data_IF_584447660850
#
_entry.id   IF_584447660850
#
_cell.length_a   1.000
_cell.length_b   1.000
_cell.length_c   1.000
_cell.angle_alpha   90.00
_cell.angle_beta   90.00
_cell.angle_gamma   90.00
#
_symmetry.space_group_name_H-M   'P 1'
#
loop_
_entity.id
_entity.type
_entity.pdbx_description
1 polymer ?
#
# COMPACT_ATOMS: atom_id res chain seq x y z
N UNK A 1 47.71 53.52 32.48
CA UNK A 1 47.45 53.19 30.79
C UNK A 1 46.92 51.52 30.70
N UNK A 2 48.16 50.63 31.04
CA UNK A 2 48.13 49.20 31.27
C UNK A 2 46.29 49.14 31.57
N UNK A 3 45.99 49.72 32.66
CA UNK A 3 44.61 49.24 33.44
C UNK A 3 43.71 49.33 32.60
N UNK A 4 43.44 50.49 32.02
CA UNK A 4 42.68 50.60 31.27
C UNK A 4 42.46 49.52 29.56
N UNK A 5 43.74 49.40 29.00
CA UNK A 5 43.85 48.30 28.04
C UNK A 5 43.77 47.00 28.40
N UNK A 6 43.77 46.51 29.64
CA UNK A 6 43.48 45.49 30.16
C UNK A 6 42.23 45.09 30.64
N UNK A 7 41.55 46.05 30.85
CA UNK A 7 39.90 46.03 30.93
C UNK A 7 39.42 46.22 29.92
N UNK A 8 40.12 47.12 28.55
CA UNK A 8 39.03 47.42 27.41
C UNK A 8 39.19 46.09 26.09
N UNK A 9 40.39 45.78 26.69
CA UNK A 9 40.96 44.59 25.81
C UNK A 9 41.03 42.68 25.78
N UNK A 10 41.68 42.60 27.36
CA UNK A 10 41.35 41.39 27.79
C UNK A 10 40.68 40.99 27.90
N UNK A 11 39.81 41.48 28.99
CA UNK A 11 38.14 41.13 29.37
C UNK A 11 37.37 40.69 28.82
N UNK A 12 37.09 41.82 27.29
CA UNK A 12 36.36 40.54 26.58
C UNK A 12 36.92 39.85 25.48
N UNK A 13 38.20 39.37 25.02
CA UNK A 13 38.81 38.75 24.75
C UNK A 13 38.64 37.13 25.46
N UNK A 14 38.90 37.21 26.96
CA UNK A 14 38.98 35.82 27.54
C UNK A 14 36.71 35.81 27.63
N UNK A 15 36.20 36.56 27.52
CA UNK A 15 34.78 36.41 27.27
C UNK A 15 34.57 35.80 25.95
N UNK A 16 35.45 36.24 24.32
CA UNK A 16 35.15 35.07 23.53
C UNK A 16 35.38 34.12 23.31
N UNK A 17 37.01 33.63 24.38
CA UNK A 17 36.78 32.25 24.31
C UNK A 17 36.45 32.03 25.31
N UNK A 18 35.39 32.27 25.94
CA UNK A 18 34.65 31.25 26.76
C UNK A 18 33.27 31.17 26.16
N UNK A 19 32.79 32.12 25.42
CA UNK A 19 31.66 31.67 24.47
C UNK A 19 32.10 30.34 23.11
N UNK A 20 32.94 31.03 22.86
CA UNK A 20 33.53 30.02 21.90
C UNK A 20 33.67 28.64 22.47
N UNK A 21 34.54 28.40 23.22
CA UNK A 21 33.87 27.01 24.41
C UNK A 21 33.21 26.56 24.33
N UNK A 22 32.28 27.31 24.82
CA UNK A 22 30.72 27.04 25.25
C UNK A 22 29.98 26.22 24.27
N UNK A 23 29.83 27.34 23.06
CA UNK A 23 29.22 26.99 21.30
C UNK A 23 29.91 25.41 21.25
N UNK A 24 31.40 25.29 21.33
CA UNK A 24 32.28 24.37 21.24
C UNK A 24 31.88 22.72 21.80
N UNK A 25 31.43 23.20 22.62
CA UNK A 25 31.04 22.33 23.62
C UNK A 25 29.01 21.93 23.48
N UNK A 26 28.93 22.61 22.85
CA UNK A 26 27.36 22.40 22.42
C UNK A 26 26.53 23.27 23.10
N UNK A 27 26.68 24.11 24.00
CA UNK A 27 25.83 25.07 24.78
C UNK A 27 25.43 26.09 24.10
N UNK A 28 24.23 26.10 23.53
CA UNK A 28 24.14 27.26 22.81
C UNK A 28 22.75 28.16 23.42
N UNK A 29 23.04 28.30 25.19
CA UNK A 29 22.28 29.16 25.74
C UNK A 29 22.38 30.69 25.63
N UNK A 30 21.34 31.30 25.91
CA UNK A 30 21.84 32.58 25.82
C UNK A 30 22.89 33.52 26.09
N UNK A 31 24.20 33.68 26.42
CA UNK A 31 24.89 34.73 26.98
C UNK A 31 24.65 36.01 26.42
N UNK A 32 24.78 37.22 27.76
CA UNK A 32 24.47 38.18 27.35
C UNK A 32 26.16 38.81 26.53
N UNK A 33 26.02 39.78 25.78
CA UNK A 33 26.65 40.57 24.70
C UNK A 33 27.18 41.73 25.41
N UNK A 34 28.36 41.91 25.46
CA UNK A 34 28.79 43.11 26.30
C UNK A 34 28.05 44.71 24.72
N UNK A 35 28.48 45.73 25.31
CA UNK A 35 27.94 46.81 24.87
C UNK A 35 29.26 47.56 23.96
N UNK A 36 29.46 47.85 22.55
CA UNK A 36 30.50 48.29 22.24
C UNK A 36 30.74 48.57 21.01
N UNK A 37 31.57 49.74 20.56
CA UNK A 37 31.90 49.96 18.82
C UNK A 37 32.88 49.16 18.31
N UNK A 38 34.08 49.28 19.59
CA UNK A 38 35.39 48.49 19.09
C UNK A 38 35.59 46.79 18.61
N UNK A 39 36.39 46.53 17.66
CA UNK A 39 36.52 45.20 17.34
C UNK A 39 36.23 43.91 17.77
N UNK A 40 36.52 44.69 19.60
CA UNK A 40 36.50 42.99 20.47
C UNK A 40 34.30 42.80 20.57
N UNK A 41 34.03 44.11 20.85
CA UNK A 41 32.71 43.78 20.55
C UNK A 41 31.90 43.56 19.41
N UNK A 42 32.47 43.71 18.10
CA UNK A 42 32.18 43.29 16.78
C UNK A 42 32.71 41.92 16.94
N UNK A 43 33.60 41.19 17.29
CA UNK A 43 33.80 39.38 17.68
C UNK A 43 32.91 38.98 18.59
N UNK A 44 32.55 39.57 19.54
CA UNK A 44 31.42 39.06 20.56
C UNK A 44 30.16 38.74 20.11
N UNK A 45 29.49 40.30 19.57
CA UNK A 45 28.30 40.07 17.97
C UNK A 45 28.71 39.13 17.41
N UNK A 46 30.05 38.67 16.23
CA UNK A 46 29.61 37.50 15.65
C UNK A 46 29.56 36.46 16.08
N UNK A 47 30.33 35.79 17.09
CA UNK A 47 30.30 35.12 18.11
C UNK A 47 28.26 34.25 18.69
N UNK A 48 28.04 35.36 19.02
CA UNK A 48 26.58 35.48 19.19
C UNK A 48 25.47 35.30 17.85
N UNK A 49 26.05 35.39 16.60
CA UNK A 49 25.27 35.32 15.67
C UNK A 49 25.32 33.95 15.32
N UNK A 50 26.69 33.34 15.98
CA UNK A 50 27.24 32.08 14.81
C UNK A 50 26.37 31.02 15.74
N UNK A 51 26.26 31.19 17.34
CA UNK A 51 25.14 30.25 18.22
C UNK A 51 23.49 30.25 17.99
N UNK A 52 23.46 31.64 18.05
CA UNK A 52 22.01 31.57 17.26
C UNK A 52 21.73 31.19 15.96
N UNK A 53 22.41 31.28 14.98
CA UNK A 53 22.34 30.40 14.04
C UNK A 53 22.24 28.89 13.87
N UNK A 54 23.94 28.45 14.77
CA UNK A 54 23.60 26.96 15.00
C UNK A 54 22.49 26.11 15.69
N UNK A 55 21.82 27.59 17.06
CA UNK A 55 20.47 27.12 17.57
C UNK A 55 19.25 26.58 16.41
N UNK A 56 19.24 27.78 15.82
CA UNK A 56 18.33 27.77 14.63
C UNK A 56 18.08 26.53 14.04
N UNK A 57 19.53 26.48 13.31
CA UNK A 57 19.59 24.80 12.81
C UNK A 57 19.13 23.64 13.43
N UNK A 58 19.38 23.21 14.67
CA UNK A 58 19.44 22.17 15.35
C UNK A 58 18.07 22.12 16.17
N UNK A 59 17.06 23.73 16.35
CA UNK A 59 15.36 23.23 16.16
C UNK A 59 14.70 22.99 14.92
N UNK A 60 15.82 23.25 13.72
CA UNK A 60 14.88 22.61 12.23
C UNK A 60 15.30 21.45 12.24
N UNK A 61 16.46 20.53 12.90
CA UNK A 61 16.48 19.37 12.73
C UNK A 61 15.77 18.60 13.66
N UNK A 62 15.48 18.90 14.94
CA UNK A 62 14.36 18.58 15.37
C UNK A 62 12.91 18.58 15.26
N UNK A 63 12.34 19.79 14.60
CA UNK A 63 11.15 19.83 13.84
C UNK A 63 11.37 18.44 13.09
N UNK A 64 12.50 18.95 11.56
CA UNK A 64 12.51 17.93 10.60
C UNK A 64 12.43 16.25 11.23
N UNK A 65 13.16 15.80 11.99
CA UNK A 65 12.94 14.73 12.76
C UNK A 65 11.32 14.31 13.29
N UNK A 66 10.88 15.13 13.72
CA UNK A 66 9.31 15.23 14.56
C UNK A 66 8.39 14.84 13.79
N UNK A 67 8.76 15.47 12.43
CA UNK A 67 7.69 15.07 11.56
C UNK A 67 8.00 13.58 10.62
N UNK A 68 9.29 13.64 10.44
CA UNK A 68 9.84 12.65 10.04
C UNK A 68 8.66 11.02 10.64
N UNK A 69 9.09 11.66 12.41
CA UNK A 69 8.24 10.59 13.33
C UNK A 69 7.08 9.96 12.81
N UNK A 70 6.14 11.86 12.76
CA UNK A 70 5.07 11.31 12.52
C UNK A 70 4.92 10.64 10.79
N UNK A 71 5.28 10.82 9.87
CA UNK A 71 4.96 10.36 8.86
C UNK A 71 5.51 8.48 8.76
N UNK A 72 6.54 8.68 9.67
CA UNK A 72 6.98 7.02 9.83
C UNK A 72 5.33 6.31 10.40
N UNK A 73 4.84 7.07 11.55
CA UNK A 73 3.91 6.20 12.06
C UNK A 73 2.92 6.18 11.36
N UNK A 74 2.39 7.18 10.44
CA UNK A 74 1.43 7.18 9.53
C UNK A 74 1.41 5.93 8.63
N UNK A 75 2.76 5.81 7.98
CA UNK A 75 3.22 4.65 7.45
C UNK A 75 3.21 3.61 7.73
N UNK A 76 2.94 3.21 8.71
CA UNK A 76 3.15 1.96 9.91
C UNK A 76 1.35 1.55 9.58
N UNK A 77 0.58 2.98 9.82
CA UNK A 77 -0.91 2.77 9.80
C UNK A 77 -1.38 1.94 8.66
N UNK A 78 -1.01 3.09 7.82
CA UNK A 78 -1.57 2.51 6.48
C UNK A 78 -1.08 1.13 5.69
N UNK A 79 0.49 0.31 6.28
CA UNK A 79 0.92 -0.82 6.19
C UNK A 79 -0.08 -1.94 6.48
N UNK A 80 -0.26 -1.70 8.05
CA UNK A 80 -1.14 -2.33 8.51
C UNK A 80 -2.26 -2.65 7.99
N UNK A 81 -3.24 -1.45 7.48
CA UNK A 81 -4.37 -1.13 6.74
C UNK A 81 -4.60 -2.56 5.14
N UNK A 82 -3.26 -2.05 4.62
CA UNK A 82 -2.85 -2.50 3.10
C UNK A 82 -2.93 -4.32 3.32
N UNK A 83 -1.54 -4.85 5.01
CA UNK A 83 -1.89 -6.13 4.78
C UNK A 83 -3.53 -6.96 5.72
N UNK A 84 -4.36 -6.13 6.14
CA UNK A 84 -5.41 -6.62 6.59
C UNK A 84 -6.42 -6.77 4.76
N UNK A 85 -6.37 -5.50 4.08
CA UNK A 85 -7.11 -5.39 2.43
C UNK A 85 -6.56 -6.82 2.51
N UNK A 86 -5.10 -7.13 1.84
CA UNK A 86 -4.73 -7.95 1.11
C UNK A 86 -5.20 -9.69 1.85
N UNK A 87 -5.38 -9.54 3.18
CA UNK A 87 -5.79 -10.82 3.42
C UNK A 87 -7.26 -10.75 2.95
N UNK A 88 -8.40 -9.95 3.02
CA UNK A 88 -9.53 -9.70 2.38
C UNK A 88 -9.44 -10.57 0.90
N UNK A 89 -8.80 -9.96 0.73
CA UNK A 89 -8.61 -9.96 -1.03
C UNK A 89 -8.14 -11.58 -1.39
N UNK A 90 -7.45 -12.35 -0.38
CA UNK A 90 -7.02 -13.66 -0.27
C UNK A 90 -8.20 -14.45 -0.19
N UNK A 91 -9.09 -13.83 0.58
CA UNK A 91 -10.20 -14.37 0.73
C UNK A 91 -10.97 -14.38 -0.39
N UNK A 92 -11.25 -13.40 -0.85
CA UNK A 92 -12.33 -13.09 -2.30
C UNK A 92 -11.74 -13.95 -3.17
N UNK A 93 -10.45 -14.11 -3.69
CA UNK A 93 -9.63 -14.85 -4.48
C UNK A 93 -9.92 -16.80 -4.33
N UNK A 94 -9.87 -16.69 -3.21
CA UNK A 94 -10.24 -17.96 -2.69
C UNK A 94 -11.56 -18.65 -2.79
N UNK A 95 -12.52 -18.25 -2.77
CA UNK A 95 -13.57 -18.30 -3.35
C UNK A 95 -14.35 -17.78 -4.97
N UNK A 96 -13.54 -17.24 -5.45
CA UNK A 96 -13.85 -16.65 -7.31
C UNK A 96 -13.03 -18.28 -7.17
N UNK A 97 -11.99 -18.84 -7.25
CA UNK A 97 -11.28 -20.11 -7.22
C UNK A 97 -12.39 -21.34 -6.84
N UNK A 98 -13.08 -21.63 -5.98
CA UNK A 98 -13.92 -22.33 -5.69
C UNK A 98 -15.06 -21.89 -6.96
N UNK A 99 -16.01 -20.88 -6.72
CA UNK A 99 -16.97 -20.76 -7.79
C UNK A 99 -16.54 -21.22 -9.33
N UNK A 100 -15.13 -20.72 -9.54
CA UNK A 100 -14.88 -21.01 -10.82
C UNK A 100 -14.96 -22.92 -11.21
N UNK A 101 -14.21 -23.31 -9.86
CA UNK A 101 -14.40 -24.92 -10.15
C UNK A 101 -15.73 -25.64 -10.25
N UNK A 102 -16.73 -25.16 -9.20
CA UNK A 102 -17.78 -25.39 -9.23
C UNK A 102 -18.59 -24.85 -10.88
N UNK A 103 -18.20 -23.70 -10.95
CA UNK A 103 -18.88 -23.58 -12.49
C UNK A 103 -18.55 -24.85 -13.58
N UNK A 104 -16.84 -25.08 -13.13
CA UNK A 104 -16.51 -26.21 -14.51
C UNK A 104 -17.18 -27.31 -13.88
N UNK A 105 -17.57 -27.82 -12.55
CA UNK A 105 -18.68 -29.36 -12.82
C UNK A 105 -19.79 -28.82 -13.16
N UNK A 106 -20.27 -27.96 -13.13
CA UNK A 106 -21.83 -27.41 -13.85
C UNK A 106 -21.72 -27.52 -15.36
N UNK A 107 -20.55 -26.92 -15.75
CA UNK A 107 -20.54 -27.29 -17.13
C UNK A 107 -20.53 -28.44 -17.97
N UNK A 108 -19.43 -29.48 -17.15
CA UNK A 108 -19.44 -30.52 -17.48
C UNK A 108 -20.81 -31.49 -16.73
N UNK A 109 -21.35 -31.21 -16.15
CA UNK A 109 -22.79 -32.08 -15.87
C UNK A 109 -24.02 -31.69 -17.04
N UNK A 110 -23.51 -30.39 -17.69
CA UNK A 110 -24.63 -29.76 -19.11
C UNK A 110 -24.40 -30.94 -19.88
N UNK A 111 -22.42 -30.78 -20.19
CA UNK A 111 -22.20 -31.46 -21.62
C UNK A 111 -22.55 -33.12 -21.46
N UNK A 112 -22.78 -33.42 -19.95
CA UNK A 112 -22.99 -35.50 -20.20
C UNK A 112 -24.66 -35.24 -20.41
N UNK A 113 -25.14 -34.26 -19.98
CA UNK A 113 -27.10 -34.18 -19.87
C UNK A 113 -27.26 -34.20 -21.45
N UNK A 114 -26.34 -33.30 -22.27
CA UNK A 114 -26.55 -33.00 -23.74
C UNK A 114 -26.01 -34.41 -24.54
N UNK A 115 -25.27 -34.79 -23.99
CA UNK A 115 -24.74 -36.56 -24.30
C UNK A 115 -25.93 -37.35 -24.56
N UNK A 116 -26.50 -37.31 -23.07
CA UNK A 116 -27.49 -38.36 -22.95
C UNK A 116 -28.63 -38.30 -23.36
N UNK A 117 -29.23 -37.25 -23.67
CA UNK A 117 -30.52 -36.59 -24.41
C UNK A 117 -30.44 -36.52 -25.92
N UNK A 118 -29.14 -36.45 -26.45
CA UNK A 118 -28.64 -37.04 -27.78
C UNK A 118 -28.51 -38.75 -28.10
N UNK A 119 -28.08 -38.91 -26.75
CA UNK A 119 -28.50 -40.88 -26.89
C UNK A 119 -29.88 -40.81 -27.24
N UNK A 120 -31.03 -40.67 -25.72
CA UNK A 120 -31.98 -40.76 -26.06
C UNK A 120 -33.09 -40.54 -27.11
N UNK A 121 -32.70 -39.13 -27.54
CA UNK A 121 -33.61 -38.93 -28.90
C UNK A 121 -32.82 -39.53 -30.64
N UNK A 122 -31.69 -40.31 -30.11
CA UNK A 122 -31.32 -41.18 -31.27
C UNK A 122 -32.00 -42.85 -31.17
N UNK A 123 -32.24 -43.56 -30.22
CA UNK A 123 -33.17 -44.28 -29.27
C UNK A 123 -34.50 -44.14 -30.04
N UNK A 124 -35.28 -42.78 -29.75
CA UNK A 124 -36.69 -42.63 -29.80
C UNK A 124 -36.88 -42.53 -31.21
N UNK A 125 -35.66 -41.85 -32.22
CA UNK A 125 -35.55 -41.78 -33.48
C UNK A 125 -36.07 -43.90 -34.70
N UNK A 126 -35.17 -44.58 -33.78
CA UNK A 126 -35.10 -45.45 -34.05
C UNK A 126 -36.26 -46.29 -33.89
N UNK A 127 -37.15 -46.36 -32.44
CA UNK A 127 -38.21 -46.61 -32.54
C UNK A 127 -39.17 -46.71 -32.91
N UNK A 128 -39.47 -45.08 -33.05
CA UNK A 128 -40.14 -44.40 -34.42
C UNK A 128 -40.47 -45.13 -35.23
N UNK A 129 -39.16 -45.47 -36.33
CA UNK A 129 -38.74 -46.02 -37.42
C UNK A 129 -39.59 -47.42 -37.86
N UNK A 130 -38.83 -48.15 -36.43
CA UNK A 130 -39.34 -49.56 -35.95
C UNK A 130 -40.93 -49.88 -35.64
N UNK A 131 -41.74 -48.67 -35.20
CA UNK A 131 -43.14 -48.55 -35.68
C UNK A 131 -43.89 -48.03 -36.75
N UNK A 132 -43.18 -47.05 -37.73
CA UNK A 132 -43.59 -47.55 -38.60
C UNK A 132 -43.47 -48.43 -39.51
N UNK A 133 -42.59 -49.58 -39.57
CA UNK A 133 -42.62 -50.48 -40.11
C UNK A 133 -43.66 -51.77 -39.77
N UNK A 134 -43.73 -51.47 -38.53
CA UNK A 134 -45.07 -52.59 -38.33
C UNK A 134 -46.09 -52.10 -38.26
N UNK A 135 -46.75 -50.75 -38.37
CA UNK A 135 -47.66 -49.91 -39.18
C UNK A 135 -47.98 -50.32 -40.62
N UNK A 136 -47.24 -50.18 -41.24
CA UNK A 136 -46.96 -50.51 -42.61
C UNK A 136 -47.28 -51.99 -42.96
N UNK A 137 -47.03 -52.84 -42.39
CA UNK A 137 -47.12 -54.35 -42.25
C UNK A 137 -49.08 -54.59 -41.81
N UNK A 138 -49.19 -54.03 -41.03
CA UNK A 138 -50.84 -54.24 -40.70
C UNK A 138 -51.42 -53.23 -41.80
N UNK A 139 -51.05 -52.14 -42.40
CA UNK A 139 -52.01 -51.55 -43.14
C UNK A 139 -51.96 -52.92 -44.69
N UNK A 140 -50.80 -53.10 -45.07
CA UNK A 140 -50.81 -54.49 -45.59
C UNK A 140 -52.01 -55.43 -45.73
N UNK A 141 -51.50 -56.39 -44.17
CA UNK A 141 -52.45 -57.50 -43.81
C UNK A 141 -53.87 -56.85 -44.05
N UNK A 142 -54.39 -55.49 -43.72
CA UNK A 142 -55.99 -54.80 -44.01
C UNK A 142 -56.07 -55.04 -45.59
N UNK A 143 -55.27 -54.33 -46.01
CA UNK A 143 -56.01 -54.71 -47.48
C UNK A 143 -55.84 -55.93 -48.66
N UNK A 144 -54.69 -56.65 -47.82
CA UNK A 144 -54.86 -58.39 -48.28
C UNK A 144 -56.22 -59.17 -47.76
N UNK A 145 -56.84 -58.76 -46.55
CA UNK A 145 -57.88 -59.16 -45.96
C UNK A 145 -59.14 -58.54 -46.86
N UNK A 146 -58.86 -57.13 -46.98
CA UNK A 146 -59.94 -56.72 -48.27
C UNK A 146 -60.78 -56.97 -49.38
N UNK A 147 -59.32 -57.75 -50.24
CA UNK A 147 -58.62 -58.03 -51.40
C UNK A 147 -59.52 -59.31 -51.85
N UNK A 148 -59.74 -60.40 -50.28
CA UNK A 148 -60.09 -61.49 -50.27
C UNK A 148 -61.77 -61.92 -49.92
N UNK A 149 -62.56 -60.56 -49.97
CA UNK A 149 -64.08 -60.90 -49.59
C UNK A 149 -64.58 -60.01 -50.50
#
# INVERSE_FOLDING_TARGET
LAWRLSVSIIRPLRQSLQIASTIAEGDLSPQPIPEGKDETAQLLKMLGQMRSNLHGTIDQIYAAANQLSQSVQEMGAIADASAKNLQLQNDEIEQAAVAVNQMSQAAVEVADNASNTSNESKASNEAAAEGRLRLTGTIDSIKELTDNV
#
